data_IF_615126218959
#
_entry.id   IF_615126218959
#
_cell.length_a   1.000
_cell.length_b   1.000
_cell.length_c   1.000
_cell.angle_alpha   90.00
_cell.angle_beta   90.00
_cell.angle_gamma   90.00
#
_symmetry.space_group_name_H-M   'P 1'
#
loop_
_entity.id
_entity.type
_entity.pdbx_description
1 polymer ?
#
# COMPACT_ATOMS: atom_id res chain seq x y z
N UNK A 1 -4.72 -12.65 15.63
CA UNK A 1 -4.19 -11.99 13.73
C UNK A 1 -3.65 -10.63 14.14
N UNK A 2 -2.29 -10.79 13.97
CA UNK A 2 -1.59 -10.00 13.61
C UNK A 2 -1.80 -8.30 13.23
N UNK A 3 -1.08 -7.29 13.95
CA UNK A 3 -1.27 -5.82 13.48
C UNK A 3 -1.33 -5.96 12.13
N UNK A 4 -0.68 -6.48 11.06
CA UNK A 4 -0.42 -6.04 9.81
C UNK A 4 -1.29 -6.68 9.15
N UNK A 5 -2.20 -7.50 9.42
CA UNK A 5 -3.31 -8.62 9.02
C UNK A 5 -4.64 -8.09 9.09
N UNK A 6 -4.92 -6.97 10.26
CA UNK A 6 -5.94 -6.05 10.97
C UNK A 6 -5.69 -4.51 9.87
N UNK A 7 -4.25 -4.75 9.31
CA UNK A 7 -4.21 -2.82 8.74
C UNK A 7 -4.54 -3.24 7.15
N UNK A 8 -4.30 -4.69 6.58
CA UNK A 8 -4.90 -4.71 5.21
C UNK A 8 -6.35 -5.15 5.00
N UNK A 9 -7.15 -6.03 6.23
CA UNK A 9 -8.37 -6.01 6.20
C UNK A 9 -8.86 -4.23 6.37
N UNK A 10 -8.63 -4.31 7.32
CA UNK A 10 -9.29 -2.42 7.43
C UNK A 10 -9.14 -1.30 6.18
N UNK A 11 -7.98 -1.75 5.59
CA UNK A 11 -7.37 -0.95 4.22
C UNK A 11 -8.64 -1.56 3.15
N UNK A 12 -8.86 -2.71 3.10
CA UNK A 12 -9.40 -3.83 1.75
C UNK A 12 -11.29 -3.46 2.25
N UNK A 13 -11.64 -3.18 3.81
CA UNK A 13 -13.00 -2.39 3.80
C UNK A 13 -13.15 -0.98 3.59
N UNK A 14 -12.13 -0.52 3.56
CA UNK A 14 -11.79 0.83 3.51
C UNK A 14 -12.03 1.42 1.73
N UNK A 15 -11.78 0.63 0.92
CA UNK A 15 -11.86 0.70 -0.44
C UNK A 15 -13.50 0.28 -0.68
N UNK A 16 -13.87 -0.72 -0.28
CA UNK A 16 -15.39 -0.22 -0.15
C UNK A 16 -16.16 0.22 0.45
N UNK A 17 -16.18 0.56 1.52
CA UNK A 17 -16.98 1.59 2.32
C UNK A 17 -16.22 3.11 1.71
N UNK A 18 -14.90 3.52 2.17
CA UNK A 18 -14.89 5.08 2.19
C UNK A 18 -14.85 4.90 3.62
N UNK A 19 -15.08 4.18 4.40
CA UNK A 19 -14.60 4.33 6.21
C UNK A 19 -13.17 4.09 6.84
N UNK A 20 -12.38 5.41 7.08
CA UNK A 20 -11.08 4.89 7.73
C UNK A 20 -10.92 5.30 8.66
N UNK A 21 -11.93 5.08 9.47
CA UNK A 21 -11.84 4.76 11.04
C UNK A 21 -11.57 3.82 11.79
N UNK A 22 -11.63 3.38 11.28
CA UNK A 22 -10.95 1.57 11.71
C UNK A 22 -9.08 1.76 11.72
N UNK A 23 -8.90 2.21 10.15
CA UNK A 23 -7.83 2.83 9.83
C UNK A 23 -6.68 3.38 10.67
N UNK A 24 -7.78 4.40 11.06
CA UNK A 24 -7.09 5.68 12.21
C UNK A 24 -6.94 5.19 13.71
N UNK A 25 -7.74 4.39 14.01
CA UNK A 25 -7.58 3.66 15.57
C UNK A 25 -6.30 2.63 15.38
N UNK A 26 -6.15 1.83 14.49
CA UNK A 26 -5.00 0.83 14.41
C UNK A 26 -3.56 1.94 14.77
N UNK A 27 -3.61 2.98 13.34
CA UNK A 27 -2.38 3.94 13.47
C UNK A 27 -1.93 4.12 15.22
N UNK A 28 -3.49 4.77 15.65
CA UNK A 28 -2.89 5.41 16.74
C UNK A 28 -2.54 4.52 17.85
N UNK A 29 -3.01 3.49 17.84
CA UNK A 29 -2.72 2.38 18.69
C UNK A 29 -1.28 1.87 18.93
N UNK A 30 -0.70 2.04 17.45
CA UNK A 30 0.51 1.13 17.00
C UNK A 30 1.15 2.57 15.76
N UNK A 31 2.06 3.34 16.72
CA UNK A 31 2.48 4.19 16.04
C UNK A 31 4.00 3.69 15.00
N UNK A 32 4.63 2.41 15.30
CA UNK A 32 5.68 2.10 14.67
C UNK A 32 5.10 2.07 13.12
N UNK A 33 4.04 1.35 12.91
CA UNK A 33 3.23 1.34 11.60
C UNK A 33 3.70 2.79 10.69
N UNK A 34 4.11 3.60 11.24
CA UNK A 34 4.79 5.08 10.62
C UNK A 34 6.05 4.85 10.14
N UNK A 35 6.11 4.84 9.11
CA UNK A 35 7.81 4.91 8.69
C UNK A 35 8.08 6.15 7.81
N UNK A 36 9.14 7.51 8.02
CA UNK A 36 9.63 7.97 7.42
C UNK A 36 10.18 7.69 6.16
N UNK A 37 10.70 6.28 6.45
CA UNK A 37 11.26 5.58 4.97
C UNK A 37 10.73 4.94 3.95
N UNK A 38 10.20 4.93 2.47
CA UNK A 38 10.03 4.08 2.12
C UNK A 38 10.53 3.48 1.33
N UNK A 39 10.91 2.17 1.27
CA UNK A 39 11.88 1.77 0.60
C UNK A 39 11.84 1.61 -0.75
N UNK A 40 12.71 1.40 -1.46
CA UNK A 40 13.18 1.43 -3.32
C UNK A 40 12.12 0.79 -3.63
N UNK A 41 11.63 1.49 -5.20
CA UNK A 41 10.67 0.57 -6.20
C UNK A 41 11.45 0.14 -6.60
N UNK A 42 10.78 -1.33 -7.03
CA UNK A 42 9.56 -2.01 -6.72
C UNK A 42 9.13 -2.56 -5.49
N UNK A 43 10.50 -2.69 -5.36
CA UNK A 43 10.20 -3.71 -3.28
C UNK A 43 9.53 -3.22 -2.81
N UNK A 44 9.82 -1.72 -2.66
CA UNK A 44 8.52 -1.27 -1.61
C UNK A 44 7.80 -0.09 -2.42
N UNK A 45 6.66 -0.11 -2.71
CA UNK A 45 5.67 0.60 -3.70
C UNK A 45 4.76 0.79 -2.75
N UNK A 46 3.72 2.06 -3.64
CA UNK A 46 2.78 2.34 -2.96
C UNK A 46 1.62 1.76 -3.90
N UNK A 47 0.65 1.93 -2.74
CA UNK A 47 -0.66 1.25 -2.79
C UNK A 47 -1.79 2.33 -3.20
N UNK A 48 -1.71 3.30 -2.05
CA UNK A 48 -2.90 4.79 -2.43
C UNK A 48 -2.26 4.94 -1.13
N UNK A 49 -3.20 6.70 -1.58
CA UNK A 49 -2.60 7.63 -0.71
C UNK A 49 -3.78 8.14 0.52
N UNK A 50 -3.66 7.51 1.40
CA UNK A 50 -4.90 8.49 2.73
C UNK A 50 -4.97 9.62 3.13
N UNK A 51 -6.34 10.06 3.53
CA UNK A 51 -6.20 11.63 4.47
C UNK A 51 -6.88 10.65 5.86
N UNK A 52 -6.26 11.24 6.66
CA UNK A 52 -6.74 10.92 8.63
C UNK A 52 -6.63 11.94 9.20
N UNK A 53 -7.63 12.75 10.02
CA UNK A 53 -7.36 13.37 10.71
C UNK A 53 -6.62 14.73 10.60
N UNK A 54 -7.08 15.18 8.96
CA UNK A 54 -6.23 16.42 8.23
C UNK A 54 -4.53 15.74 8.19
N UNK A 55 -4.04 14.61 8.23
CA UNK A 55 -2.70 14.19 7.91
C UNK A 55 -2.75 13.55 6.65
N UNK A 56 -1.92 13.56 5.66
CA UNK A 56 -2.08 12.95 4.49
C UNK A 56 -1.01 11.34 4.72
N UNK A 57 -1.48 10.26 4.43
CA UNK A 57 0.24 9.09 4.32
C UNK A 57 -0.16 8.51 3.45
N UNK A 58 1.18 8.02 3.14
CA UNK A 58 1.40 7.14 1.88
C UNK A 58 1.23 5.69 2.17
N UNK A 59 0.79 5.07 1.74
CA UNK A 59 0.32 3.57 2.21
C UNK A 59 1.39 2.79 1.31
N UNK A 60 2.62 2.46 1.54
CA UNK A 60 3.39 1.73 1.30
C UNK A 60 3.00 0.01 1.30
N UNK A 61 3.68 -0.73 0.40
CA UNK A 61 3.95 -2.31 1.12
C UNK A 61 4.83 -2.63 0.23
N UNK A 62 5.95 -3.51 0.85
CA UNK A 62 6.97 -4.16 0.85
C UNK A 62 6.93 -5.56 0.37
N UNK A 63 7.26 -5.99 -0.87
CA UNK A 63 7.76 -7.20 -1.36
C UNK A 63 8.13 -8.26 -0.48
N UNK A 64 7.28 -8.90 0.18
CA UNK A 64 8.19 -10.04 1.44
C UNK A 64 6.76 -11.19 1.34
N UNK A 65 7.87 -12.19 1.72
CA UNK A 65 6.35 -13.29 2.15
C UNK A 65 5.45 -12.87 3.16
N UNK A 66 5.38 -11.52 3.83
CA UNK A 66 4.42 -11.18 4.64
C UNK A 66 3.74 -9.66 4.34
N UNK A 67 3.94 -9.71 3.04
CA UNK A 67 3.88 -8.42 2.10
C UNK A 67 3.45 -7.01 3.01
N UNK A 68 4.37 -6.45 4.21
CA UNK A 68 4.18 -5.41 4.89
C UNK A 68 4.01 -4.41 4.89
N UNK A 69 3.01 -3.54 5.29
CA UNK A 69 2.26 -1.93 5.07
C UNK A 69 2.48 -1.58 6.03
N UNK A 70 3.52 -0.78 5.58
CA UNK A 70 3.97 0.62 5.74
C UNK A 70 3.05 1.99 5.50
N UNK A 71 3.08 2.82 6.48
CA UNK A 71 2.15 4.03 6.53
C UNK A 71 3.81 5.03 6.55
N UNK A 72 3.57 6.49 5.34
CA UNK A 72 4.47 7.12 5.37
C UNK A 72 4.38 8.78 5.18
N UNK A 73 3.91 9.57 6.20
CA UNK A 73 3.87 10.84 6.04
C UNK A 73 3.92 11.61 4.81
N UNK A 74 2.70 12.29 4.17
CA UNK A 74 3.18 12.69 2.80
C UNK A 74 2.36 14.09 3.29
N UNK A 75 3.15 15.30 2.19
CA UNK A 75 2.36 16.62 1.88
C UNK A 75 1.03 16.50 1.10
N UNK A 76 1.46 15.72 0.01
CA UNK A 76 0.45 15.92 -1.78
C UNK A 76 0.16 14.61 -1.94
N UNK A 77 -0.68 14.10 -1.50
CA UNK A 77 -1.87 13.17 -1.81
C UNK A 77 -1.56 12.49 -3.99
N UNK A 78 -1.30 11.59 -4.34
CA UNK A 78 -1.69 11.45 -5.79
C UNK A 78 -2.56 10.91 -6.14
N UNK A 79 -3.59 11.29 -7.13
CA UNK A 79 -4.39 11.19 -7.32
C UNK A 79 -4.14 9.73 -8.62
N UNK A 80 -2.96 9.58 -9.09
CA UNK A 80 -2.73 8.22 -9.59
C UNK A 80 -2.75 7.04 -8.92
N UNK A 81 -3.23 5.84 -9.56
CA UNK A 81 -3.67 4.63 -8.65
C UNK A 81 -2.04 4.18 -8.13
N UNK A 82 -2.44 3.32 -7.18
CA UNK A 82 -0.47 2.71 -7.01
C UNK A 82 -1.20 1.05 -7.27
N UNK A 83 -0.07 0.42 -6.84
CA UNK A 83 -0.38 -1.49 -6.41
C UNK A 83 -1.37 -1.60 -6.40
N UNK A 84 -2.45 -2.62 -6.54
CA UNK A 84 -3.73 -2.70 -6.39
C UNK A 84 -3.54 -3.80 -4.75
N UNK A 85 -4.34 -3.24 -4.10
CA UNK A 85 -4.32 -4.45 -2.89
C UNK A 85 -4.53 -5.80 -3.50
N UNK A 86 -5.42 -6.53 -4.14
CA UNK A 86 -5.72 -7.61 -4.46
C UNK A 86 -4.35 -8.31 -5.53
N UNK A 87 -3.59 -7.44 -5.71
CA UNK A 87 -2.52 -8.35 -6.03
C UNK A 87 -1.45 -8.59 -5.06
N UNK A 88 -1.39 -10.00 -4.95
CA UNK A 88 -0.84 -10.73 -3.73
C UNK A 88 0.00 -11.81 -4.53
N UNK A 89 0.95 -12.70 -3.48
CA UNK A 89 1.57 -13.39 -3.31
C UNK A 89 2.62 -13.46 -5.00
N UNK A 90 2.36 -14.84 -5.47
CA UNK A 90 2.94 -14.91 -6.92
C UNK A 90 3.19 -13.96 -7.95
N UNK A 91 2.14 -13.22 -7.91
CA UNK A 91 1.49 -12.62 -8.79
C UNK A 91 2.17 -11.27 -8.73
N UNK A 92 1.99 -10.94 -7.54
CA UNK A 92 3.03 -9.38 -7.22
C UNK A 92 4.37 -9.65 -7.63
N UNK A 93 4.85 -10.94 -7.05
CA UNK A 93 6.31 -11.18 -7.18
C UNK A 93 6.54 -11.03 -9.16
N UNK A 94 5.73 -11.42 -9.94
CA UNK A 94 5.32 -11.65 -11.19
C UNK A 94 5.22 -9.99 -11.90
N UNK A 95 4.69 -8.75 -11.25
CA UNK A 95 4.52 -8.33 -11.56
C UNK A 95 6.16 -7.12 -11.08
N UNK A 96 6.52 -7.52 -10.08
CA UNK A 96 7.60 -6.33 -9.35
C UNK A 96 9.26 -6.81 -10.42
N UNK A 97 9.32 -8.22 -10.49
CA UNK A 97 10.09 -8.75 -11.53
C UNK A 97 9.72 -7.93 -13.06
N UNK A 98 8.79 -8.29 -13.90
CA UNK A 98 8.26 -7.34 -14.89
C UNK A 98 8.91 -5.77 -14.48
N UNK A 99 8.42 -4.91 -14.06
CA UNK A 99 8.84 -3.47 -13.23
C UNK A 99 10.20 -3.49 -13.25
N UNK A 100 10.67 -4.43 -12.42
CA UNK A 100 12.79 -4.21 -12.37
C UNK A 100 13.02 -4.57 -14.06
N UNK A 101 12.74 -5.33 -14.60
CA UNK A 101 13.46 -5.67 -16.16
C UNK A 101 12.97 -4.64 -17.26
N UNK A 102 11.26 -4.60 -16.80
CA UNK A 102 10.65 -3.22 -18.04
C UNK A 102 9.46 -2.72 -17.18
N UNK A 103 10.02 -1.25 -16.49
CA UNK A 103 9.65 -0.60 -16.31
C UNK A 103 8.63 -0.06 -16.70
N UNK A 104 7.37 0.09 -16.31
CA UNK A 104 6.19 0.79 -17.43
C UNK A 104 6.32 2.32 -17.45
N UNK A 105 6.71 2.90 -18.56
CA UNK A 105 6.25 4.25 -19.06
C UNK A 105 5.00 4.90 -19.08
N UNK A 106 4.09 3.79 -18.97
CA UNK A 106 2.85 4.04 -18.79
C UNK A 106 2.50 3.19 -17.59
N UNK A 107 0.39 4.06 -17.64
CA UNK A 107 -0.42 3.09 -16.46
C UNK A 107 -0.24 1.65 -16.58
N UNK A 108 0.25 0.90 -15.77
CA UNK A 108 0.49 -0.97 -15.95
C UNK A 108 -1.04 -1.14 -16.02
N UNK A 109 -1.02 -1.77 -16.87
CA UNK A 109 -2.48 -2.82 -17.01
C UNK A 109 -2.57 -3.67 -16.21
N UNK A 110 -3.55 -3.98 -14.82
CA UNK A 110 -3.00 -4.63 -13.97
C UNK A 110 -4.06 -6.00 -14.50
N UNK A 111 -4.74 -5.85 -15.31
CA UNK A 111 -5.40 -7.38 -15.62
C UNK A 111 -4.24 -8.47 -16.14
N UNK A 112 -3.36 -7.81 -16.91
CA UNK A 112 -2.40 -8.73 -17.02
C UNK A 112 -2.14 -9.81 -15.90
N UNK A 113 -1.86 -9.30 -15.11
CA UNK A 113 -1.68 -10.47 -12.96
C UNK A 113 -2.85 -10.61 -12.35
N UNK A 114 -3.98 -10.42 -13.03
CA UNK A 114 -5.08 -11.11 -12.37
C UNK A 114 -5.28 -12.60 -12.75
#
# INVERSE_FOLDING_TARGET
>A
MGIQEQLKDALISFLESGDATEIGEIIASNPDLVSFNCGDYPDVHRVMDLQLNGKSFRVCRQLSRAENITLTPIDEPSETPGVPLWLTGERLMRWATDETENPADEPTDWSKYR
#
